data_IF_760109282565
#
_entry.id   IF_760109282565
#
_cell.length_a   1.000
_cell.length_b   1.000
_cell.length_c   1.000
_cell.angle_alpha   90.00
_cell.angle_beta   90.00
_cell.angle_gamma   90.00
#
_symmetry.space_group_name_H-M   'P 1'
#
loop_
_entity.id
_entity.type
_entity.pdbx_description
1 polymer ?
#
# COMPACT_ATOMS: atom_id res chain seq x y z
N UNK A 1 37.65 32.22 -11.91
CA UNK A 1 36.13 32.15 -11.43
C UNK A 1 34.93 32.17 -12.60
N UNK A 2 34.90 30.69 -13.43
CA UNK A 2 34.41 30.81 -14.52
C UNK A 2 34.63 29.29 -14.82
N UNK A 3 33.70 28.16 -14.05
CA UNK A 3 33.68 26.67 -14.54
C UNK A 3 32.39 26.01 -13.69
N UNK A 4 31.57 26.71 -13.04
CA UNK A 4 30.17 26.24 -12.37
C UNK A 4 29.18 26.18 -12.93
N UNK A 5 28.92 26.48 -14.47
CA UNK A 5 27.64 26.57 -15.09
C UNK A 5 27.75 25.54 -16.11
N UNK A 6 27.56 24.46 -16.23
CA UNK A 6 27.72 23.03 -17.38
C UNK A 6 27.26 22.20 -16.23
N UNK A 7 26.45 22.24 -15.76
CA UNK A 7 25.61 20.63 -15.11
C UNK A 7 24.77 20.10 -15.74
N UNK A 8 24.19 19.38 -16.51
CA UNK A 8 23.44 18.20 -16.58
C UNK A 8 22.22 18.15 -16.25
N UNK A 9 21.76 18.61 -17.46
CA UNK A 9 19.94 18.55 -17.55
C UNK A 9 19.40 17.03 -17.90
N UNK A 10 20.90 16.20 -18.81
CA UNK A 10 20.54 14.92 -19.17
C UNK A 10 20.46 13.80 -17.86
N UNK A 11 21.63 14.27 -16.64
CA UNK A 11 21.78 13.52 -15.89
C UNK A 11 20.18 13.35 -14.73
N UNK A 12 19.09 14.67 -14.69
CA UNK A 12 18.56 14.53 -13.86
C UNK A 12 16.99 14.21 -14.75
N UNK A 13 17.18 14.46 -15.86
CA UNK A 13 16.03 13.78 -16.63
C UNK A 13 16.19 12.37 -16.89
N UNK A 14 17.48 12.02 -17.04
CA UNK A 14 17.75 9.91 -16.75
C UNK A 14 16.82 9.34 -15.46
N UNK A 15 17.54 10.28 -14.33
CA UNK A 15 17.17 9.70 -12.89
C UNK A 15 15.54 9.37 -13.03
N UNK A 16 15.15 11.15 -13.21
CA UNK A 16 13.13 10.86 -13.45
C UNK A 16 12.99 10.06 -14.16
N UNK A 17 13.28 9.94 -15.29
CA UNK A 17 12.84 8.47 -16.18
C UNK A 17 12.62 7.25 -16.04
N UNK A 18 14.28 6.63 -15.36
CA UNK A 18 14.13 5.48 -14.91
C UNK A 18 13.49 5.59 -13.69
N UNK A 19 12.79 6.40 -12.46
CA UNK A 19 11.80 6.07 -11.13
C UNK A 19 10.91 6.03 -12.33
N UNK A 20 10.57 6.90 -13.52
CA UNK A 20 8.87 7.06 -13.59
C UNK A 20 8.92 5.51 -14.54
N UNK A 21 9.56 4.65 -14.91
CA UNK A 21 9.70 3.75 -15.90
C UNK A 21 9.57 2.77 -15.00
N UNK A 22 9.62 2.71 -13.54
CA UNK A 22 9.79 1.31 -12.47
C UNK A 22 8.33 1.43 -11.77
N UNK A 23 7.90 3.32 -11.79
CA UNK A 23 6.55 3.66 -10.73
C UNK A 23 5.19 3.53 -11.66
N UNK A 24 5.47 3.63 -13.14
CA UNK A 24 4.48 3.20 -13.78
C UNK A 24 3.47 1.84 -13.38
N UNK A 25 4.36 0.75 -13.81
CA UNK A 25 3.93 -0.23 -13.55
C UNK A 25 3.23 -0.65 -12.03
N UNK A 26 4.07 0.06 -10.87
CA UNK A 26 3.90 -0.19 -9.56
C UNK A 26 2.49 0.73 -9.32
N UNK A 27 2.24 1.59 -9.88
CA UNK A 27 1.07 2.51 -9.60
C UNK A 27 -0.09 2.05 -10.45
N UNK A 28 -0.03 1.51 -11.66
CA UNK A 28 -0.94 0.73 -12.05
C UNK A 28 -1.33 -0.91 -12.01
N UNK A 29 -0.13 -1.17 -10.96
CA UNK A 29 -1.19 -2.73 -9.87
C UNK A 29 -1.91 -2.14 -8.86
N UNK A 30 -1.34 -0.86 -8.02
CA UNK A 30 -2.18 -0.47 -7.02
C UNK A 30 -3.87 -0.08 -7.45
N UNK A 31 -3.88 0.34 -8.37
CA UNK A 31 -4.96 0.79 -9.61
C UNK A 31 -5.87 -0.09 -9.80
N UNK A 32 -5.02 -1.11 -10.18
CA UNK A 32 -6.06 -2.69 -10.23
C UNK A 32 -6.04 -3.29 -9.11
N UNK A 33 -5.84 -3.05 -7.99
CA UNK A 33 -5.59 -3.67 -6.95
C UNK A 33 -7.29 -2.59 -6.13
N UNK A 34 -7.42 -2.07 -6.17
CA UNK A 34 -8.52 -1.09 -5.96
C UNK A 34 -9.93 -1.04 -6.70
N UNK A 35 -9.26 -1.43 -7.97
CA UNK A 35 -10.62 -2.02 -8.95
C UNK A 35 -11.13 -2.80 -8.94
N UNK A 36 -10.36 -4.31 -8.18
CA UNK A 36 -10.57 -5.21 -7.65
C UNK A 36 -12.14 -5.09 -6.69
N UNK A 37 -11.70 -4.62 -5.40
CA UNK A 37 -12.45 -4.00 -4.29
C UNK A 37 -13.95 -3.18 -5.01
N UNK A 38 -13.93 -2.50 -6.21
CA UNK A 38 -14.73 -2.14 -6.65
C UNK A 38 -15.72 -2.83 -7.91
N UNK A 39 -14.85 -3.87 -7.80
CA UNK A 39 -15.88 -4.82 -8.81
C UNK A 39 -16.60 -6.06 -7.38
N UNK A 40 -16.19 -6.28 -6.47
CA UNK A 40 -16.87 -6.58 -5.78
C UNK A 40 -17.94 -6.02 -5.14
N UNK A 41 -17.51 -5.18 -4.63
CA UNK A 41 -18.70 -3.81 -4.16
C UNK A 41 -20.14 -4.35 -5.36
N UNK A 42 -19.49 -3.72 -5.96
CA UNK A 42 -20.56 -3.61 -7.58
C UNK A 42 -21.34 -5.03 -7.81
N UNK A 43 -20.58 -6.05 -7.84
CA UNK A 43 -21.04 -7.76 -7.63
C UNK A 43 -22.19 -7.96 -6.60
N UNK A 44 -21.51 -7.49 -5.45
CA UNK A 44 -22.65 -7.60 -4.16
C UNK A 44 -23.81 -6.88 -4.55
N UNK A 45 -23.43 -5.41 -4.52
CA UNK A 45 -24.49 -4.82 -4.95
C UNK A 45 -25.91 -4.86 -5.91
N UNK A 46 -25.54 -5.46 -6.67
CA UNK A 46 -26.27 -6.09 -7.85
C UNK A 46 -27.25 -7.55 -7.75
N UNK A 47 -26.39 -8.25 -6.88
CA UNK A 47 -27.36 -9.62 -5.98
C UNK A 47 -28.25 -8.96 -5.27
N UNK A 48 -28.19 -8.41 -3.90
CA UNK A 48 -28.71 -7.89 -2.90
C UNK A 48 -27.82 -6.77 -1.85
N UNK A 49 -28.97 -6.22 -1.25
CA UNK A 49 -28.71 -5.21 -0.31
C UNK A 49 -27.82 -6.11 0.88
N UNK A 50 -28.45 -7.41 1.22
CA UNK A 50 -27.74 -7.96 2.57
C UNK A 50 -26.65 -8.64 2.21
N UNK A 51 -26.26 -8.93 0.70
CA UNK A 51 -25.01 -9.31 0.47
C UNK A 51 -23.59 -8.23 0.09
N UNK A 52 -24.45 -7.01 -0.04
CA UNK A 52 -23.33 -5.74 0.01
C UNK A 52 -23.21 -5.68 1.42
N UNK A 53 -23.61 -5.64 2.31
CA UNK A 53 -23.65 -5.20 3.83
C UNK A 53 -22.74 -6.16 4.09
N UNK A 54 -22.89 -7.38 4.12
CA UNK A 54 -22.15 -9.06 4.16
C UNK A 54 -20.70 -8.45 4.00
N UNK A 55 -20.59 -8.18 2.68
CA UNK A 55 -19.50 -7.97 1.56
C UNK A 55 -18.56 -6.79 2.23
N UNK A 56 -19.66 -5.69 2.52
CA UNK A 56 -18.69 -4.59 3.35
C UNK A 56 -17.81 -4.98 4.48
N UNK A 57 -18.87 -5.84 5.48
CA UNK A 57 -18.23 -5.98 6.51
C UNK A 57 -17.27 -6.98 6.87
N UNK A 58 -17.49 -8.15 5.66
CA UNK A 58 -16.22 -9.03 5.90
C UNK A 58 -15.17 -8.34 5.04
N UNK A 59 -14.52 -7.77 4.42
CA UNK A 59 -13.69 -6.95 3.28
C UNK A 59 -13.13 -5.75 4.12
N UNK A 60 -13.75 -5.43 5.17
CA UNK A 60 -13.55 -4.23 6.64
C UNK A 60 -12.34 -5.44 7.35
N UNK A 61 -12.90 -6.85 7.71
CA UNK A 61 -12.05 -7.61 8.52
C UNK A 61 -11.07 -7.93 7.65
N UNK A 62 -11.28 -8.50 6.99
CA UNK A 62 -10.63 -8.62 5.65
C UNK A 62 -9.09 -7.88 5.63
N UNK A 63 -9.49 -6.51 5.51
CA UNK A 63 -8.28 -5.67 4.93
C UNK A 63 -7.42 -5.55 6.27
N UNK A 64 -7.70 -5.85 7.42
CA UNK A 64 -6.78 -5.92 8.40
C UNK A 64 -5.94 -7.05 8.22
N UNK A 65 -6.59 -7.98 8.13
CA UNK A 65 -5.29 -9.05 7.61
C UNK A 65 -4.61 -8.73 6.43
N UNK A 66 -5.30 -8.29 6.00
CA UNK A 66 -4.35 -7.65 4.40
C UNK A 66 -2.89 -6.98 4.78
N UNK A 67 -3.40 -5.73 5.99
CA UNK A 67 -2.63 -4.69 6.44
C UNK A 67 -1.17 -5.21 7.07
N UNK A 68 -1.82 -5.87 8.07
CA UNK A 68 -0.67 -6.92 8.53
C UNK A 68 0.26 -8.14 7.80
N UNK A 69 -0.23 -8.15 6.60
CA UNK A 69 0.41 -8.94 5.62
C UNK A 69 1.24 -7.94 4.90
N UNK A 70 0.91 -7.19 4.65
CA UNK A 70 1.91 -6.03 3.61
C UNK A 70 2.62 -5.66 4.57
N UNK A 71 2.36 -5.10 5.53
CA UNK A 71 3.42 -4.54 6.99
C UNK A 71 4.53 -5.37 7.00
N UNK A 72 4.42 -6.36 6.79
CA UNK A 72 5.76 -7.97 7.19
C UNK A 72 6.12 -7.79 5.99
N UNK A 73 5.80 -8.21 5.03
CA UNK A 73 6.08 -8.47 3.64
C UNK A 73 6.80 -7.42 2.78
N UNK A 74 6.46 -5.84 3.32
CA UNK A 74 7.35 -4.81 3.30
C UNK A 74 8.68 -4.55 2.88
N UNK A 75 9.37 -5.55 3.98
CA UNK A 75 10.76 -5.93 4.37
C UNK A 75 11.55 -6.75 3.20
N UNK A 76 10.70 -7.61 2.45
CA UNK A 76 11.00 -7.56 1.15
C UNK A 76 11.99 -7.12 0.10
N UNK A 77 11.10 -6.01 -0.68
CA UNK A 77 11.84 -5.03 -1.28
C UNK A 77 13.26 -4.84 -1.49
N UNK A 78 12.97 -3.96 0.10
CA UNK A 78 14.36 -3.11 0.27
C UNK A 78 15.44 -4.30 1.09
N UNK A 79 15.65 -5.34 1.43
CA UNK A 79 16.60 -6.58 1.26
C UNK A 79 16.57 -6.97 0.40
N UNK A 80 16.14 -7.02 -1.04
CA UNK A 80 16.19 -7.86 -2.22
C UNK A 80 17.01 -6.92 -3.10
N UNK A 81 16.55 -5.29 -3.09
CA UNK A 81 17.40 -4.44 -3.54
C UNK A 81 18.67 -4.13 -3.19
N UNK A 82 18.84 -4.01 -1.77
CA UNK A 82 20.63 -4.20 -1.69
C UNK A 82 21.00 -5.24 -1.78
N UNK A 83 21.01 -6.08 -2.10
CA UNK A 83 21.95 -7.38 -2.33
C UNK A 83 21.77 -7.73 -3.64
N UNK A 84 20.86 -7.45 -4.55
CA UNK A 84 20.98 -7.06 -6.13
C UNK A 84 21.57 -5.77 -6.25
N UNK A 85 21.75 -4.72 -5.72
CA UNK A 85 22.56 -3.63 -6.09
C UNK A 85 23.69 -4.36 -5.49
N UNK A 86 24.23 -4.77 -4.33
CA UNK A 86 25.99 -5.10 -4.12
C UNK A 86 26.36 -6.64 -5.21
N UNK A 87 25.39 -7.28 -6.08
CA UNK A 87 25.68 -7.96 -7.02
C UNK A 87 25.80 -9.51 -6.07
N UNK A 88 25.25 -9.56 -5.05
CA UNK A 88 24.88 -11.08 -4.28
C UNK A 88 23.70 -11.89 -4.49
N UNK A 89 23.68 -12.25 -5.77
CA UNK A 89 22.53 -12.85 -6.49
C UNK A 89 21.74 -14.27 -5.97
N UNK A 90 23.56 -14.83 -5.24
CA UNK A 90 22.84 -16.29 -4.64
C UNK A 90 21.71 -15.64 -3.28
N UNK A 91 22.05 -14.58 -2.81
CA UNK A 91 21.66 -14.12 -1.24
C UNK A 91 20.30 -13.89 -1.81
N UNK A 92 19.88 -13.51 -2.81
CA UNK A 92 19.03 -12.92 -3.30
C UNK A 92 17.87 -14.16 -3.00
N UNK A 93 18.54 -15.15 -3.62
CA UNK A 93 17.41 -16.57 -3.66
C UNK A 93 17.40 -17.01 -2.04
N UNK A 94 18.34 -16.99 -1.28
CA UNK A 94 17.98 -17.42 0.39
C UNK A 94 17.12 -16.38 0.95
N UNK A 95 17.00 -15.37 0.93
CA UNK A 95 16.06 -14.13 1.34
C UNK A 95 14.68 -14.56 0.79
N UNK A 96 15.12 -14.43 -0.29
CA UNK A 96 13.54 -14.45 -0.61
C UNK A 96 12.37 -16.20 -0.17
N UNK A 97 13.16 -16.97 -0.46
CA UNK A 97 13.09 -18.70 0.33
C UNK A 97 12.48 -18.28 1.67
N UNK A 98 13.40 -17.95 2.46
CA UNK A 98 12.89 -17.55 3.73
C UNK A 98 11.99 -16.58 4.38
N UNK A 99 11.80 -15.24 2.51
CA UNK A 99 10.12 -14.54 3.32
C UNK A 99 9.20 -15.46 2.74
N UNK A 100 9.74 -16.49 2.15
CA UNK A 100 8.11 -17.06 1.77
C UNK A 100 7.70 -18.14 2.48
N UNK A 101 8.68 -18.59 3.41
CA UNK A 101 8.42 -19.37 5.12
C UNK A 101 7.62 -18.25 5.81
N UNK A 102 8.03 -17.02 5.92
CA UNK A 102 7.45 -16.43 6.59
C UNK A 102 6.12 -15.39 5.63
N UNK A 103 6.14 -15.17 5.00
CA UNK A 103 4.52 -15.56 4.00
C UNK A 103 3.72 -16.93 4.35
N UNK A 104 4.53 -17.48 4.16
CA UNK A 104 3.31 -19.11 4.75
C UNK A 104 2.90 -18.95 6.13
N UNK A 105 4.10 -18.50 7.02
CA UNK A 105 3.64 -18.40 8.36
C UNK A 105 2.67 -17.22 8.96
N UNK A 106 2.67 -16.28 8.08
CA UNK A 106 1.86 -15.04 8.10
C UNK A 106 0.47 -15.38 7.64
N UNK A 107 -0.01 -15.70 6.28
CA UNK A 107 -0.71 -16.41 5.64
C UNK A 107 -1.73 -17.51 6.87
N UNK A 108 -0.90 -18.39 7.27
CA UNK A 108 -1.28 -19.28 8.17
C UNK A 108 -2.03 -18.58 9.57
N UNK A 109 -1.47 -17.26 10.35
CA UNK A 109 -1.84 -16.99 11.19
C UNK A 109 -3.13 -15.92 10.66
N UNK A 110 -3.07 -15.23 9.54
CA UNK A 110 -4.40 -14.44 8.92
C UNK A 110 -5.29 -15.56 8.77
N UNK A 111 -5.10 -16.75 8.18
CA UNK A 111 -6.51 -17.88 8.20
C UNK A 111 -6.85 -17.97 9.63
N UNK A 112 -6.24 -18.42 10.52
CA UNK A 112 -6.49 -19.03 11.56
C UNK A 112 -7.34 -17.04 12.15
N UNK A 113 -6.95 -16.31 12.31
CA UNK A 113 -7.53 -15.06 12.56
C UNK A 113 -8.38 -14.26 11.84
N UNK A 114 -8.86 -14.58 10.55
CA UNK A 114 -10.18 -14.65 9.99
C UNK A 114 -11.42 -15.70 10.58
N UNK A 115 -10.64 -17.21 10.52
CA UNK A 115 -11.82 -18.05 10.76
C UNK A 115 -12.64 -17.84 12.23
N UNK A 116 -11.37 -17.67 13.06
CA UNK A 116 -11.62 -17.70 14.70
C UNK A 116 -12.30 -15.63 14.90
N UNK A 117 -12.85 -15.27 13.45
CA UNK A 117 -13.17 -13.76 13.36
C UNK A 117 -14.62 -13.91 14.31
N UNK A 118 -15.21 -15.22 14.55
CA UNK A 118 -17.15 -14.84 14.70
C UNK A 118 -17.34 -14.56 15.84
N UNK A 119 -16.41 -14.15 17.11
CA UNK A 119 -17.02 -13.94 17.93
C UNK A 119 -16.70 -12.06 18.24
N UNK A 120 -15.40 -11.50 17.24
CA UNK A 120 -15.55 -10.48 17.17
C UNK A 120 -16.56 -9.63 16.08
N UNK A 121 -17.42 -10.48 15.10
CA UNK A 121 -18.29 -10.13 14.02
C UNK A 121 -19.40 -10.10 15.62
N UNK A 122 -19.66 -10.68 16.17
CA UNK A 122 -20.60 -10.37 17.28
C UNK A 122 -20.50 -9.52 18.15
N UNK A 123 -19.30 -9.13 18.86
CA UNK A 123 -18.96 -8.13 19.24
C UNK A 123 -19.09 -6.44 18.42
N UNK A 124 -18.95 -6.85 17.39
CA UNK A 124 -19.57 -4.92 16.68
C UNK A 124 -21.24 -5.27 16.36
N UNK A 125 -22.06 -5.78 17.06
CA UNK A 125 -22.96 -5.90 17.02
C UNK A 125 -23.53 -5.48 15.21
N UNK A 126 -23.52 -6.46 14.60
CA UNK A 126 -23.61 -6.74 13.08
C UNK A 126 -25.36 -7.42 13.21
N UNK A 127 -26.36 -6.89 12.22
CA UNK A 127 -27.55 -7.53 12.13
C UNK A 127 -27.72 -9.16 12.04
N UNK A 128 -28.53 -9.49 13.00
CA UNK A 128 -28.25 -11.47 13.03
C UNK A 128 -28.45 -11.73 11.80
N UNK A 129 -29.69 -11.36 10.64
CA UNK A 129 -29.63 -11.70 8.81
C UNK A 129 -28.00 -11.39 8.37
N UNK A 130 -27.25 -10.54 8.98
CA UNK A 130 -26.22 -10.07 7.94
C UNK A 130 -25.37 -11.20 8.72
N UNK A 131 -24.74 -12.15 9.83
CA UNK A 131 -24.29 -12.46 10.24
C UNK A 131 -23.63 -13.82 9.08
N UNK A 132 -24.66 -14.98 8.93
CA UNK A 132 -24.82 -15.86 8.04
C UNK A 132 -23.58 -15.85 6.86
N UNK A 133 -24.48 -14.43 5.92
CA UNK A 133 -23.38 -13.58 5.09
C UNK A 133 -21.94 -13.69 4.82
N UNK A 134 -22.11 -12.71 6.31
CA UNK A 134 -20.67 -12.32 6.54
C UNK A 134 -19.65 -13.47 7.04
N UNK A 135 -19.92 -14.32 7.64
CA UNK A 135 -19.02 -16.09 7.86
C UNK A 135 -18.98 -16.68 7.08
N UNK A 136 -19.84 -16.63 5.67
CA UNK A 136 -19.57 -17.51 4.31
C UNK A 136 -18.60 -16.62 3.55
N UNK A 137 -18.72 -15.06 3.55
CA UNK A 137 -17.62 -14.37 2.86
C UNK A 137 -16.37 -14.85 3.81
N UNK A 138 -16.18 -14.62 5.15
CA UNK A 138 -14.90 -14.65 5.83
C UNK A 138 -14.26 -15.86 5.75
N UNK A 139 -15.14 -17.34 5.70
CA UNK A 139 -14.75 -18.25 4.99
C UNK A 139 -14.05 -18.89 4.13
N UNK A 140 -15.29 -18.28 3.01
CA UNK A 140 -14.08 -18.32 1.24
C UNK A 140 -12.88 -17.27 1.18
N UNK A 141 -13.09 -16.08 1.41
CA UNK A 141 -11.81 -15.22 1.58
C UNK A 141 -10.73 -15.62 2.44
N UNK A 142 -10.62 -16.77 3.80
CA UNK A 142 -9.58 -17.11 4.50
C UNK A 142 -9.42 -17.97 3.94
N UNK A 143 -9.38 -18.51 2.59
CA UNK A 143 -8.50 -19.46 1.97
C UNK A 143 -7.32 -18.79 0.81
N UNK A 144 -7.82 -17.48 0.93
CA UNK A 144 -6.99 -16.63 -0.34
C UNK A 144 -5.91 -15.96 0.57
N UNK A 145 -6.02 -16.61 2.10
CA UNK A 145 -4.63 -15.50 2.89
C UNK A 145 -3.57 -15.56 2.71
N UNK A 146 -2.69 -17.41 2.70
CA UNK A 146 -1.37 -17.82 2.23
C UNK A 146 -1.62 -17.12 1.06
N UNK A 147 -2.39 -17.39 0.02
CA UNK A 147 -2.13 -16.98 -1.14
C UNK A 147 -1.38 -15.49 -1.42
N UNK A 148 -2.58 -14.01 -0.88
CA UNK A 148 -1.93 -12.91 -0.47
C UNK A 148 -0.62 -12.78 -0.15
N UNK A 149 -0.61 -13.38 1.12
CA UNK A 149 1.19 -13.05 1.69
C UNK A 149 2.00 -13.55 0.78
N UNK A 150 2.01 -14.54 -0.22
CA UNK A 150 3.06 -15.32 -1.11
C UNK A 150 3.28 -14.44 -2.04
N UNK A 151 2.02 -13.71 -2.51
CA UNK A 151 2.11 -12.66 -3.89
C UNK A 151 2.59 -11.10 -3.26
N UNK A 152 2.45 -10.68 -2.26
CA UNK A 152 3.23 -9.55 -1.65
C UNK A 152 4.77 -10.14 -1.75
N UNK A 153 5.19 -11.69 -1.58
CA UNK A 153 6.18 -11.75 -0.95
C UNK A 153 7.07 -11.62 -2.78
N UNK A 154 6.51 -12.69 -3.72
CA UNK A 154 6.36 -12.22 -5.04
C UNK A 154 7.11 -11.15 -5.41
N UNK A 155 6.22 -10.55 -5.43
CA UNK A 155 5.96 -9.16 -5.93
C UNK A 155 6.85 -8.32 -5.31
N UNK A 156 7.24 -8.27 -3.99
CA UNK A 156 8.41 -7.87 -3.76
C UNK A 156 9.85 -7.89 -3.94
N UNK A 157 9.85 -9.58 -4.16
CA UNK A 157 11.00 -10.21 -4.86
C UNK A 157 11.25 -9.21 -6.41
N UNK A 158 10.07 -9.21 -6.95
CA UNK A 158 10.17 -9.16 -8.44
C UNK A 158 10.57 -7.16 -8.53
N UNK A 159 9.57 -6.73 -7.36
CA UNK A 159 10.00 -5.21 -7.78
C UNK A 159 11.28 -4.67 -7.35
N UNK A 160 12.27 -5.46 -5.70
CA UNK A 160 13.21 -5.92 -5.36
C UNK A 160 14.26 -5.82 -6.39
N UNK A 161 14.08 -6.65 -7.07
CA UNK A 161 15.44 -6.67 -8.64
C UNK A 161 14.88 -5.83 -9.46
N UNK A 162 13.94 -4.82 -9.39
CA UNK A 162 13.60 -3.83 -10.56
C UNK A 162 12.82 -4.14 -11.77
N UNK A 163 12.46 -5.39 -12.23
CA UNK A 163 11.87 -6.15 -12.90
C UNK A 163 9.86 -6.13 -12.22
N UNK A 164 9.15 -4.72 -12.65
CA UNK A 164 8.35 -4.23 -12.09
C UNK A 164 7.03 -4.31 -13.67
N UNK A 165 7.09 -4.85 -14.44
CA UNK A 165 6.43 -4.62 -15.60
C UNK A 165 5.21 -6.25 -15.16
N UNK A 166 5.92 -7.70 -14.63
CA UNK A 166 5.35 -8.97 -14.25
C UNK A 166 3.96 -8.47 -13.21
N UNK A 167 3.99 -7.74 -12.38
CA UNK A 167 3.52 -7.34 -11.55
C UNK A 167 2.26 -6.68 -11.74
N UNK A 168 2.18 -6.11 -12.63
CA UNK A 168 1.10 -5.04 -13.16
C UNK A 168 0.65 -6.02 -14.49
N UNK A 169 0.99 -7.27 -15.24
CA UNK A 169 0.28 -8.15 -15.76
C UNK A 169 -0.44 -8.67 -15.00
N UNK A 170 0.02 -9.51 -13.80
CA UNK A 170 -1.33 -10.37 -13.16
C UNK A 170 -1.94 -9.74 -12.03
N UNK A 171 -1.63 -8.22 -12.05
CA UNK A 171 -2.75 -7.72 -11.19
C UNK A 171 -3.70 -7.35 -12.20
N UNK A 172 -3.67 -6.97 -13.33
CA UNK A 172 -4.27 -7.32 -14.51
C UNK A 172 -5.26 -8.04 -14.67
N UNK A 173 -4.64 -8.92 -14.95
CA UNK A 173 -5.54 -10.32 -15.36
C UNK A 173 -6.00 -10.89 -13.99
N UNK A 174 -5.95 -10.67 -12.53
CA UNK A 174 -6.45 -10.79 -11.32
C UNK A 174 -7.82 -9.94 -11.38
N UNK A 175 -7.70 -8.84 -11.43
CA UNK A 175 -8.77 -7.96 -12.28
C UNK A 175 -9.84 -8.22 -13.34
N UNK A 176 -9.09 -8.85 -14.27
CA UNK A 176 -10.36 -9.58 -15.26
C UNK A 176 -10.58 -10.53 -14.94
N UNK A 177 -9.91 -11.80 -14.05
CA UNK A 177 -10.69 -12.89 -13.92
C UNK A 177 -11.79 -13.03 -12.23
N UNK A 178 -11.39 -12.18 -11.85
CA UNK A 178 -12.14 -11.48 -10.72
C UNK A 178 -13.78 -11.37 -10.60
N UNK A 179 -14.02 -10.77 -12.26
CA UNK A 179 -15.36 -10.29 -12.49
C UNK A 179 -16.32 -11.53 -13.39
N UNK A 180 -15.91 -12.27 -14.04
CA UNK A 180 -16.02 -13.52 -14.53
C UNK A 180 -16.51 -14.41 -13.35
N UNK A 181 -15.43 -14.94 -12.62
CA UNK A 181 -15.58 -15.84 -11.25
C UNK A 181 -16.39 -15.40 -10.69
N UNK A 182 -16.35 -14.32 -9.72
CA UNK A 182 -16.98 -13.52 -8.84
C UNK A 182 -18.39 -13.60 -9.37
N UNK A 183 -18.95 -13.63 -10.90
CA UNK A 183 -20.16 -13.46 -11.16
C UNK A 183 -21.14 -14.83 -11.14
N UNK A 184 -19.88 -15.68 -11.08
CA UNK A 184 -20.46 -17.41 -11.84
C UNK A 184 -20.78 -17.73 -10.75
N UNK A 185 -19.50 -17.33 -9.60
CA UNK A 185 -20.30 -18.26 -7.93
C UNK A 185 -21.15 -17.68 -7.00
N UNK A 186 -20.93 -16.40 -7.60
CA UNK A 186 -22.68 -15.59 -7.17
C UNK A 186 -23.60 -16.07 -7.27
N UNK A 187 -23.94 -15.69 -8.81
CA UNK A 187 -25.47 -16.29 -9.66
C UNK A 187 -25.31 -18.16 -9.52
N UNK A 188 -24.54 -19.27 -9.39
CA UNK A 188 -24.67 -20.64 -9.45
C UNK A 188 -24.86 -20.76 -10.69
N UNK A 189 -24.17 -19.81 -11.86
CA UNK A 189 -24.13 -20.58 -12.73
C UNK A 189 -23.24 -21.56 -13.34
N UNK A 190 -23.30 -22.64 -14.48
CA UNK A 190 -22.60 -23.47 -14.69
C UNK A 190 -22.54 -24.91 -13.98
N UNK A 191 -23.77 -25.50 -13.25
CA UNK A 191 -24.23 -26.23 -12.21
C UNK A 191 -23.62 -26.13 -10.70
N UNK A 192 -23.18 -25.03 -10.03
CA UNK A 192 -22.63 -24.39 -9.06
C UNK A 192 -23.66 -24.21 -8.08
N UNK A 193 -24.06 -24.27 -6.91
CA UNK A 193 -24.86 -23.71 -5.85
C UNK A 193 -24.75 -22.45 -5.90
N UNK A 194 -26.00 -21.17 -5.95
CA UNK A 194 -26.00 -20.04 -5.27
C UNK A 194 -25.26 -19.74 -3.70
N UNK A 195 -24.46 -18.90 -4.41
CA UNK A 195 -23.39 -19.30 -2.91
C UNK A 195 -23.09 -17.42 -2.16
N UNK A 196 -24.20 -16.73 -2.74
CA UNK A 196 -23.96 -15.60 -2.25
C UNK A 196 -22.91 -14.58 -1.86
N UNK A 197 -22.86 -14.19 -1.12
CA UNK A 197 -21.36 -13.45 -0.35
C UNK A 197 -20.12 -14.44 -0.47
N UNK A 198 -20.79 -15.91 0.03
CA UNK A 198 -19.64 -16.86 -0.18
C UNK A 198 -18.77 -16.99 -1.21
N UNK A 199 -19.43 -16.45 -2.22
CA UNK A 199 -19.08 -17.01 -3.82
C UNK A 199 -18.44 -15.93 -4.35
N UNK A 200 -18.58 -14.49 -3.72
CA UNK A 200 -17.70 -13.57 -3.60
C UNK A 200 -16.49 -13.71 -3.47
N UNK A 201 -16.16 -14.32 -1.49
CA UNK A 201 -15.20 -14.61 -1.05
C UNK A 201 -14.21 -15.76 -1.28
N UNK A 202 -14.99 -16.51 -2.19
CA UNK A 202 -14.13 -17.42 -2.76
C UNK A 202 -13.72 -17.17 -4.06
N UNK A 203 -14.41 -16.44 -5.19
CA UNK A 203 -14.23 -16.13 -6.43
C UNK A 203 -12.24 -15.24 -6.01
N UNK A 204 -11.99 -14.41 -4.72
CA UNK A 204 -11.17 -13.28 -4.71
C UNK A 204 -10.93 -14.75 -3.97
N UNK A 205 -10.59 -15.51 -3.01
CA UNK A 205 -9.70 -16.72 -2.83
C UNK A 205 -8.87 -17.23 -4.10
N UNK A 206 -9.71 -17.68 -5.12
CA UNK A 206 -9.53 -18.61 -6.22
C UNK A 206 -8.16 -17.49 -6.85
N UNK A 207 -8.84 -16.14 -7.09
CA UNK A 207 -8.28 -14.77 -8.44
C UNK A 207 -7.13 -14.96 -7.53
N UNK A 208 -6.77 -14.88 -6.08
CA UNK A 208 -5.46 -14.58 -5.31
C UNK A 208 -4.73 -15.98 -5.69
N UNK A 209 -4.85 -17.32 -5.78
CA UNK A 209 -4.09 -18.45 -5.97
C UNK A 209 -3.85 -18.55 -7.25
N UNK A 210 -4.88 -17.96 -8.45
CA UNK A 210 -4.33 -18.22 -9.86
C UNK A 210 -3.11 -16.99 -10.04
N UNK A 211 -3.11 -16.00 -9.60
CA UNK A 211 -2.76 -14.73 -9.61
C UNK A 211 -1.21 -15.37 -8.96
N UNK A 212 -1.08 -15.58 -7.49
CA UNK A 212 0.27 -15.97 -7.04
C UNK A 212 1.03 -17.47 -7.65
N UNK A 213 0.27 -17.94 -8.31
CA UNK A 213 0.42 -19.23 -8.91
C UNK A 213 1.53 -18.67 -10.35
N UNK A 214 0.47 -18.14 -10.60
CA UNK A 214 1.00 -17.74 -12.14
C UNK A 214 2.35 -16.98 -12.58
N UNK A 215 2.18 -16.07 -11.16
CA UNK A 215 3.41 -14.99 -11.56
C UNK A 215 4.57 -15.95 -10.74
N UNK A 216 4.49 -16.91 -9.72
CA UNK A 216 5.52 -18.08 -9.60
C UNK A 216 5.99 -18.77 -10.68
N UNK A 217 5.22 -19.08 -11.17
CA UNK A 217 5.48 -20.20 -13.07
C UNK A 217 6.20 -18.97 -13.54
N UNK A 218 5.72 -17.81 -13.49
CA UNK A 218 6.35 -16.67 -14.78
C UNK A 218 8.04 -16.62 -14.09
N UNK A 219 8.02 -16.43 -12.52
CA UNK A 219 9.41 -16.33 -11.79
C UNK A 219 10.40 -17.18 -12.21
N UNK A 220 9.53 -18.93 -12.62
CA UNK A 220 10.59 -20.13 -12.87
C UNK A 220 11.23 -20.00 -14.09
N UNK A 221 9.99 -19.94 -15.20
CA UNK A 221 10.39 -19.70 -16.36
C UNK A 221 10.91 -18.99 -17.41
N UNK A 222 10.78 -17.95 -16.48
CA UNK A 222 11.61 -16.90 -17.15
C UNK A 222 13.18 -16.80 -16.84
N UNK A 223 13.88 -16.36 -17.94
CA UNK A 223 15.69 -16.56 -17.85
C UNK A 223 16.03 -15.21 -17.07
N UNK A 224 15.76 -14.16 -16.85
CA UNK A 224 15.80 -13.56 -16.27
C UNK A 224 15.92 -13.58 -15.02
N UNK A 225 15.00 -14.19 -14.00
CA UNK A 225 15.11 -14.78 -12.98
C UNK A 225 16.12 -16.25 -12.88
N UNK A 226 16.68 -16.22 -13.49
CA UNK A 226 17.42 -17.76 -13.77
C UNK A 226 18.71 -17.37 -13.19
N UNK A 227 19.39 -16.31 -12.90
CA UNK A 227 20.65 -16.14 -11.72
C UNK A 227 20.23 -16.07 -10.65
N UNK A 228 19.27 -16.23 -10.29
CA UNK A 228 18.38 -16.00 -8.49
C UNK A 228 18.66 -17.77 -7.59
N UNK A 229 18.48 -18.53 -8.73
CA UNK A 229 17.97 -20.02 -8.34
C UNK A 229 16.98 -19.98 -7.70
N UNK A 230 15.99 -19.64 -7.03
CA UNK A 230 14.58 -19.41 -6.76
C UNK A 230 14.31 -20.57 -6.01
N UNK A 231 13.85 -21.13 -6.46
CA UNK A 231 13.41 -22.51 -6.68
C UNK A 231 14.35 -23.74 -6.37
N UNK A 232 15.52 -23.81 -6.81
CA UNK A 232 16.72 -24.35 -7.23
C UNK A 232 17.08 -25.38 -5.82
N UNK A 233 17.00 -24.63 -4.76
CA UNK A 233 17.29 -25.46 -3.41
C UNK A 233 16.12 -25.23 -1.95
N UNK A 234 15.71 -26.26 -1.60
CA UNK A 234 14.79 -26.02 -0.70
C UNK A 234 16.02 -25.89 0.83
N UNK A 235 15.56 -24.56 1.10
CA UNK A 235 16.30 -24.15 1.99
C UNK A 235 15.79 -24.58 3.32
N UNK A 236 16.09 -24.93 4.62
CA UNK A 236 14.76 -25.45 5.89
C UNK A 236 14.97 -23.68 6.45
N UNK A 237 13.77 -23.59 6.98
CA UNK A 237 13.59 -22.20 7.76
C UNK A 237 14.76 -21.83 8.67
N UNK A 238 15.66 -20.57 8.37
CA UNK A 238 16.71 -19.88 9.20
C UNK A 238 16.04 -19.04 9.98
N UNK A 239 15.73 -19.40 11.47
CA UNK A 239 15.14 -17.91 12.11
C UNK A 239 15.89 -16.99 12.20
N UNK A 240 17.00 -17.05 12.47
CA UNK A 240 17.67 -15.72 11.94
C UNK A 240 17.56 -14.88 10.85
N UNK A 241 17.61 -15.33 9.77
CA UNK A 241 17.16 -14.95 8.47
C UNK A 241 15.50 -14.17 8.52
N UNK A 242 14.50 -14.67 9.12
CA UNK A 242 13.39 -14.74 9.40
C UNK A 242 12.99 -13.64 10.54
N UNK A 243 13.73 -13.59 11.18
CA UNK A 243 14.14 -12.44 12.73
C UNK A 243 14.52 -11.47 12.34
N UNK A 244 15.67 -11.21 11.23
CA UNK A 244 16.10 -10.17 10.54
C UNK A 244 14.93 -9.63 9.42
N UNK A 245 14.26 -10.23 8.91
CA UNK A 245 13.16 -9.87 8.06
C UNK A 245 12.17 -8.97 8.94
N UNK A 246 11.82 -10.14 9.81
CA UNK A 246 10.58 -9.12 11.19
C UNK A 246 11.03 -8.21 12.09
N UNK A 247 12.31 -7.82 11.98
CA UNK A 247 12.64 -6.37 13.12
C UNK A 247 13.24 -5.88 12.02
N UNK A 248 12.98 -5.76 10.60
CA UNK A 248 12.73 -4.57 9.78
C UNK A 248 11.24 -4.47 9.37
N UNK A 249 10.16 -5.57 9.10
CA UNK A 249 8.85 -5.25 8.48
C UNK A 249 7.93 -5.41 9.92
N UNK A 250 8.13 -5.54 10.94
CA UNK A 250 7.43 -4.97 12.37
C UNK A 250 6.98 -3.46 12.36
N UNK A 251 8.42 -2.99 12.33
CA UNK A 251 8.45 -1.50 12.52
C UNK A 251 7.49 -1.18 11.14
N UNK A 252 7.71 -1.55 10.11
CA UNK A 252 6.97 -0.80 8.60
C UNK A 252 5.23 -1.33 8.74
N UNK A 253 5.17 -2.63 9.32
CA UNK A 253 3.13 -2.90 9.96
C UNK A 253 2.94 -1.83 11.14
N UNK A 254 3.81 -1.75 12.09
CA UNK A 254 3.46 -0.85 12.62
C UNK A 254 3.12 0.39 12.07
N UNK A 255 3.91 0.96 11.30
CA UNK A 255 4.03 2.55 10.25
C UNK A 255 2.80 2.76 9.94
N UNK A 256 2.13 1.45 9.00
CA UNK A 256 1.10 1.16 8.33
C UNK A 256 -0.33 1.26 9.16
N UNK A 257 -0.11 0.79 10.46
CA UNK A 257 -1.29 0.48 11.15
C UNK A 257 -1.80 1.44 11.73
N UNK A 258 -0.57 2.39 12.32
CA UNK A 258 -0.34 4.12 12.77
C UNK A 258 -1.82 5.04 12.20
N UNK A 259 -1.09 4.75 10.42
CA UNK A 259 -1.86 5.44 9.51
C UNK A 259 -3.06 5.00 9.42
N UNK A 260 -3.14 4.12 9.25
CA UNK A 260 -4.60 3.36 8.73
C UNK A 260 -5.26 3.47 10.24
N UNK A 261 -5.40 3.49 11.61
CA UNK A 261 -5.94 3.86 12.81
C UNK A 261 -6.23 5.18 12.67
N UNK A 262 -5.47 6.08 12.40
CA UNK A 262 -5.64 7.22 12.03
C UNK A 262 -6.89 7.84 11.64
N UNK A 263 -6.97 7.13 10.19
CA UNK A 263 -7.58 7.76 9.56
C UNK A 263 -9.23 7.15 10.05
N UNK A 264 -9.24 5.76 10.33
CA UNK A 264 -10.48 5.01 11.08
C UNK A 264 -11.13 5.68 12.35
N UNK A 265 -9.79 6.11 12.87
CA UNK A 265 -10.47 6.77 14.34
C UNK A 265 -10.99 8.66 13.93
N UNK A 266 -10.79 8.90 12.28
CA UNK A 266 -10.91 10.46 12.04
C UNK A 266 -12.05 10.31 11.49
N UNK A 267 -12.94 9.05 10.63
CA UNK A 267 -13.84 8.76 10.19
C UNK A 267 -14.99 8.63 11.32
N UNK A 268 -14.50 7.73 12.47
CA UNK A 268 -15.44 7.61 13.73
C UNK A 268 -16.12 9.13 14.62
N UNK A 269 -15.11 9.58 14.36
CA UNK A 269 -15.19 10.85 14.79
C UNK A 269 -16.09 11.80 14.20
N UNK A 270 -15.87 11.67 12.65
CA UNK A 270 -16.67 12.77 11.76
C UNK A 270 -18.30 11.81 11.80
N UNK A 271 -18.39 10.70 12.14
CA UNK A 271 -19.51 9.81 12.45
C UNK A 271 -20.55 10.40 13.44
N UNK A 272 -20.07 11.15 14.24
CA UNK A 272 -20.76 11.44 15.47
C UNK A 272 -21.17 13.74 14.78
N UNK A 273 -21.01 13.99 13.74
CA UNK A 273 -21.33 15.42 13.80
C UNK A 273 -22.47 15.67 11.81
N UNK A 274 -23.29 14.27 12.09
CA UNK A 274 -24.06 14.42 11.25
C UNK A 274 -24.13 13.48 10.16
N UNK A 275 -25.06 12.96 9.32
CA UNK A 275 -24.99 12.27 8.35
C UNK A 275 -24.68 13.14 6.66
N UNK A 276 -25.03 13.85 6.61
CA UNK A 276 -24.30 15.10 5.79
C UNK A 276 -22.99 15.17 5.47
N UNK A 277 -22.33 15.40 6.81
CA UNK A 277 -20.75 15.71 6.94
C UNK A 277 -20.03 14.52 6.74
N UNK A 278 -20.70 13.37 6.98
CA UNK A 278 -20.20 11.85 6.77
C UNK A 278 -20.08 11.82 5.46
N UNK A 279 -21.00 11.36 4.80
CA UNK A 279 -20.85 11.66 3.05
C UNK A 279 -20.14 12.24 2.49
N UNK A 280 -20.11 13.54 2.59
CA UNK A 280 -18.96 14.55 2.11
C UNK A 280 -17.66 14.15 2.61
N UNK A 281 -17.45 13.66 4.15
CA UNK A 281 -16.29 13.17 4.26
C UNK A 281 -15.63 11.83 3.70
N UNK A 282 -16.44 10.62 3.29
CA UNK A 282 -16.42 9.77 2.70
C UNK A 282 -15.97 9.77 1.07
N UNK A 283 -16.79 11.12 0.60
CA UNK A 283 -16.54 11.53 -0.73
C UNK A 283 -15.55 11.82 -0.86
N UNK A 284 -14.80 12.70 -0.14
CA UNK A 284 -13.21 13.75 0.19
C UNK A 284 -12.19 12.68 -0.11
N UNK A 285 -12.26 11.70 1.33
CA UNK A 285 -11.37 9.96 1.25
C UNK A 285 -11.16 9.72 0.26
N UNK A 286 -12.12 8.92 -0.55
CA UNK A 286 -12.50 8.06 -1.72
C UNK A 286 -11.77 9.09 -2.96
N UNK A 287 -11.63 10.10 -3.52
CA UNK A 287 -10.95 10.93 -4.03
C UNK A 287 -9.30 10.72 -3.84
N UNK A 288 -9.19 11.11 -2.32
CA UNK A 288 -7.84 11.37 -2.03
C UNK A 288 -6.96 10.24 -1.67
N UNK A 289 -7.58 8.82 -1.76
CA UNK A 289 -7.31 7.50 -2.12
C UNK A 289 -7.11 7.03 -3.08
N UNK A 290 -7.73 7.42 -4.07
CA UNK A 290 -7.88 7.31 -5.40
C UNK A 290 -6.34 7.99 -5.57
N UNK A 291 -5.93 9.03 -5.54
CA UNK A 291 -4.88 9.99 -6.21
C UNK A 291 -3.81 9.38 -5.23
N UNK A 292 -3.88 9.09 -4.02
CA UNK A 292 -2.59 8.72 -3.01
C UNK A 292 -1.88 7.01 -3.96
N UNK A 293 -2.60 6.32 -4.52
CA UNK A 293 -2.15 5.26 -5.03
C UNK A 293 -0.64 5.48 -6.30
N UNK A 294 -0.89 6.71 -6.38
CA UNK A 294 0.32 7.69 -7.40
C UNK A 294 1.75 7.97 -6.39
N UNK A 295 1.57 8.59 -5.52
CA UNK A 295 2.88 8.60 -4.95
C UNK A 295 3.18 7.33 -4.04
N UNK A 296 2.16 5.95 -3.88
CA UNK A 296 2.51 4.78 -2.90
C UNK A 296 3.70 4.45 -3.78
N UNK A 297 3.38 3.87 -5.31
CA UNK A 297 4.14 3.25 -6.51
C UNK A 297 5.37 4.40 -6.84
N UNK A 298 5.37 5.42 -6.32
CA UNK A 298 6.62 6.45 -7.15
C UNK A 298 7.77 5.77 -5.16
N UNK A 299 6.73 5.79 -4.54
CA UNK A 299 7.63 5.74 -3.09
C UNK A 299 8.42 4.12 -2.90
N UNK A 300 7.67 3.54 -3.68
CA UNK A 300 7.75 1.59 -3.99
C UNK A 300 9.08 1.80 -4.87
N UNK A 301 8.98 2.01 -5.97
CA UNK A 301 10.27 2.45 -7.12
C UNK A 301 11.49 3.03 -6.14
N UNK A 302 11.20 4.21 -5.48
CA UNK A 302 12.17 5.22 -4.96
C UNK A 302 13.06 3.82 -3.54
N UNK A 303 12.07 3.22 -3.06
CA UNK A 303 12.66 2.06 -2.24
C UNK A 303 13.83 1.13 -3.11
N UNK A 304 13.23 0.75 -4.01
CA UNK A 304 13.99 -0.22 -5.13
C UNK A 304 15.62 0.67 -5.13
N UNK A 305 15.35 2.08 -5.89
CA UNK A 305 16.51 2.57 -6.92
C UNK A 305 17.30 2.98 -5.36
N UNK A 306 16.94 3.63 -4.34
CA UNK A 306 17.69 3.86 -2.85
C UNK A 306 18.46 2.24 -2.62
N UNK A 307 17.86 1.42 -2.66
CA UNK A 307 17.84 0.18 -2.11
C UNK A 307 19.32 -0.69 -3.04
N UNK A 308 19.29 0.04 -4.49
CA UNK A 308 20.25 -1.20 -5.66
C UNK A 308 21.35 0.44 -4.89
N UNK A 309 21.06 1.45 -5.26
CA UNK A 309 22.30 2.45 -4.64
C UNK A 309 23.25 2.37 -3.36
N UNK A 310 22.56 1.60 -2.48
CA UNK A 310 23.26 1.36 -1.41
C UNK A 310 23.98 0.22 -1.42
N UNK A 311 23.50 -0.68 -2.19
CA UNK A 311 24.00 -2.06 -2.39
C UNK A 311 25.30 -1.92 -3.37
N UNK A 312 25.23 -1.19 -3.59
CA UNK A 312 26.59 -0.54 -4.86
C UNK A 312 27.33 0.19 -4.05
N UNK A 313 26.75 0.94 -3.03
CA UNK A 313 28.17 1.31 -2.01
C UNK A 313 27.89 2.71 -2.67
N UNK A 314 27.04 3.33 -3.55
CA UNK A 314 26.96 4.58 -4.06
C UNK A 314 26.19 5.73 -3.97
N UNK A 315 26.69 6.90 -2.79
CA UNK A 315 26.40 7.75 -2.42
C UNK A 315 25.29 8.64 -2.89
N UNK A 316 26.31 8.66 -4.33
CA UNK A 316 26.00 9.97 -5.45
C UNK A 316 23.91 9.21 -5.89
N UNK A 317 24.00 8.55 -6.52
CA UNK A 317 23.25 7.30 -6.96
C UNK A 317 22.01 7.26 -5.79
N UNK A 318 22.41 7.38 -4.16
CA UNK A 318 21.48 7.38 -3.33
C UNK A 318 20.98 8.92 -3.60
N UNK A 319 21.42 9.80 -3.52
CA UNK A 319 20.87 11.17 -3.36
C UNK A 319 19.86 11.37 -4.65
N UNK A 320 20.43 10.73 -5.42
CA UNK A 320 20.07 10.73 -7.16
C UNK A 320 18.38 10.43 -7.09
N UNK A 321 18.50 9.05 -6.58
CA UNK A 321 17.45 8.45 -7.15
C UNK A 321 16.55 8.98 -5.85
N UNK A 322 17.10 9.69 -4.64
CA UNK A 322 15.91 10.22 -3.29
C UNK A 322 15.21 11.39 -4.16
N UNK A 323 16.29 12.56 -4.58
CA UNK A 323 15.62 13.79 -5.34
C UNK A 323 14.72 13.38 -6.27
N UNK A 324 15.24 12.33 -7.43
CA UNK A 324 14.41 12.23 -8.48
C UNK A 324 12.92 11.48 -7.77
N UNK A 325 12.68 10.74 -6.67
CA UNK A 325 11.43 10.31 -5.72
C UNK A 325 10.80 11.27 -5.46
N UNK A 326 11.49 12.46 -4.59
CA UNK A 326 10.63 13.63 -4.30
C UNK A 326 10.29 14.35 -5.33
N UNK A 327 10.81 14.36 -6.20
CA UNK A 327 10.82 15.42 -7.53
C UNK A 327 9.27 14.87 -8.11
N UNK A 328 9.18 13.45 -8.51
CA UNK A 328 8.19 12.96 -8.79
C UNK A 328 6.79 12.74 -8.14
N UNK A 329 7.15 12.75 -7.07
CA UNK A 329 6.58 12.89 -6.00
C UNK A 329 5.43 14.37 -5.87
N UNK A 330 6.18 15.45 -5.73
CA UNK A 330 5.87 16.58 -5.91
C UNK A 330 5.25 16.91 -7.26
N UNK A 331 5.81 16.36 -8.66
CA UNK A 331 5.12 16.65 -9.85
C UNK A 331 3.69 16.04 -9.70
N UNK A 332 3.58 15.04 -9.41
CA UNK A 332 2.12 14.08 -9.03
C UNK A 332 1.27 14.94 -8.01
N UNK A 333 2.13 15.28 -7.14
CA UNK A 333 0.53 15.86 -6.14
C UNK A 333 0.41 17.30 -6.16
N UNK A 334 1.34 17.97 -7.24
CA UNK A 334 0.89 19.35 -8.29
C UNK A 334 -0.28 19.27 -8.95
N UNK A 335 -0.21 17.95 -9.14
CA UNK A 335 -1.67 17.65 -10.28
C UNK A 335 -2.17 17.43 -10.36
N UNK A 336 -2.27 16.66 -9.20
CA UNK A 336 -4.35 15.65 -8.61
C UNK A 336 -4.50 16.95 -7.73
N UNK A 337 -3.61 17.76 -6.56
CA UNK A 337 -3.95 18.66 -5.69
C UNK A 337 -4.51 19.85 -6.41
N UNK A 338 -3.86 20.06 -7.82
CA UNK A 338 -4.31 21.42 -8.61
C UNK A 338 -5.78 20.81 -9.46
N UNK A 339 -5.99 18.85 -10.07
CA UNK A 339 -7.83 19.09 -9.90
C UNK A 339 -8.65 18.61 -9.10
N UNK A 340 -8.08 18.48 -8.05
CA UNK A 340 -8.83 18.41 -6.71
C UNK A 340 -9.61 19.84 -5.91
N UNK A 341 -8.56 20.90 -6.79
CA UNK A 341 -8.74 23.03 -6.05
C UNK A 341 -9.69 23.49 -7.24
N UNK A 342 -9.27 22.82 -8.84
CA UNK A 342 -10.17 23.71 -9.87
C UNK A 342 -11.45 23.12 -9.75
N UNK A 343 -11.74 21.48 -9.88
CA UNK A 343 -13.06 20.88 -9.87
C UNK A 343 -13.55 20.66 -8.67
N UNK A 344 -13.71 20.88 -7.79
CA UNK A 344 -13.96 20.47 -6.13
C UNK A 344 -15.97 19.97 -6.52
N UNK A 345 -16.51 21.23 -7.09
CA UNK A 345 -17.90 20.45 -7.14
C UNK A 345 -18.41 19.55 -7.89
N UNK A 346 -17.21 19.95 -9.55
CA UNK A 346 -17.87 18.69 -10.37
C UNK A 346 -17.34 17.30 -9.88
N UNK A 347 -16.61 17.28 -9.51
CA UNK A 347 -15.93 16.13 -8.31
C UNK A 347 -16.90 15.39 -7.42
N UNK A 348 -17.46 16.40 -6.20
CA UNK A 348 -18.14 15.96 -5.37
C UNK A 348 -19.71 15.67 -6.24
N UNK A 349 -20.28 16.45 -7.37
CA UNK A 349 -21.38 16.43 -8.13
C UNK A 349 -21.63 14.81 -8.88
N UNK A 350 -20.16 14.39 -8.81
CA UNK A 350 -20.02 12.39 -9.43
C UNK A 350 -20.71 11.71 -8.14
N UNK A 351 -20.65 12.06 -7.30
CA UNK A 351 -21.12 11.08 -5.75
C UNK A 351 -21.95 11.78 -5.60
N UNK A 352 -22.91 12.57 -5.43
CA UNK A 352 -24.06 13.13 -4.62
C UNK A 352 -24.93 13.60 -5.71
N UNK A 353 -26.52 13.77 -5.72
CA UNK A 353 -26.83 14.95 -6.04
C UNK A 353 -27.76 15.74 -5.20
N UNK A 354 -27.17 16.11 -3.83
CA UNK A 354 -27.50 16.73 -3.10
C UNK A 354 -26.66 17.63 -2.91
N UNK A 355 -26.85 19.01 -3.17
CA UNK A 355 -26.88 20.54 -2.70
C UNK A 355 -26.04 20.24 -1.78
N UNK A 356 -25.94 20.12 -0.59
CA UNK A 356 -25.39 20.71 1.13
C UNK A 356 -24.56 19.52 1.11
N UNK A 357 -24.61 17.75 0.62
CA UNK A 357 -23.50 17.52 0.61
C UNK A 357 -22.04 17.93 -0.49
N UNK A 358 -22.51 18.32 -1.28
CA UNK A 358 -21.85 18.62 -2.80
C UNK A 358 -20.72 20.39 -2.21
N UNK A 359 -21.67 20.99 -1.67
CA UNK A 359 -21.31 22.58 -0.77
C UNK A 359 -19.66 21.54 0.15
N UNK A 360 -20.16 21.03 1.07
CA UNK A 360 -19.64 20.50 2.25
C UNK A 360 -18.15 19.57 1.42
N UNK A 361 -18.73 18.63 0.46
CA UNK A 361 -17.28 17.98 0.10
C UNK A 361 -16.91 18.71 -1.12
N UNK A 362 -16.81 19.27 -1.38
CA UNK A 362 -16.21 21.03 -2.37
C UNK A 362 -15.44 21.61 -1.32
N UNK A 363 -15.57 21.99 0.15
CA UNK A 363 -14.32 22.38 1.03
C UNK A 363 -13.66 21.13 1.61
N UNK A 364 -13.94 20.21 1.73
CA UNK A 364 -13.26 19.07 2.32
C UNK A 364 -12.02 18.67 0.87
N UNK A 365 -12.43 18.74 -0.11
CA UNK A 365 -11.63 18.59 -1.43
C UNK A 365 -10.85 19.52 -1.79
N UNK A 366 -10.60 20.85 -1.58
CA UNK A 366 -10.01 22.20 -1.19
C UNK A 366 -8.90 21.93 0.14
N UNK A 367 -9.05 21.09 1.23
CA UNK A 367 -8.27 20.97 2.44
C UNK A 367 -7.68 19.56 1.83
N UNK A 368 -8.40 18.77 0.76
CA UNK A 368 -7.62 17.48 0.91
C UNK A 368 -6.44 17.94 -0.18
N UNK A 369 -6.88 18.95 -1.24
CA UNK A 369 -5.40 19.36 -2.06
C UNK A 369 -4.21 19.17 -1.08
N UNK A 370 -4.29 20.40 -0.17
CA UNK A 370 -2.81 20.58 0.54
C UNK A 370 -2.64 19.63 1.19
N UNK A 371 -3.36 18.63 1.98
CA UNK A 371 -3.63 17.64 2.12
C UNK A 371 -2.19 16.37 1.47
N UNK A 372 -2.67 16.24 -0.15
CA UNK A 372 -1.99 15.80 -0.83
C UNK A 372 -0.64 16.07 -1.07
N UNK A 373 -0.09 17.30 -0.97
CA UNK A 373 1.17 17.96 -0.72
C UNK A 373 1.95 17.02 0.13
N UNK A 374 1.77 16.73 1.72
CA UNK A 374 2.07 16.42 2.98
C UNK A 374 1.89 15.45 2.43
N UNK A 375 1.31 14.57 2.39
CA UNK A 375 0.86 12.86 2.21
C UNK A 375 1.98 12.49 1.27
N UNK A 376 2.61 12.95 0.19
CA UNK A 376 3.21 12.15 -1.07
C UNK A 376 4.57 12.46 -0.66
N UNK A 377 4.98 13.57 0.02
CA UNK A 377 6.46 13.55 0.31
C UNK A 377 6.39 13.00 1.69
N UNK A 378 5.49 12.63 2.83
CA UNK A 378 5.59 11.83 3.73
C UNK A 378 5.88 10.23 3.11
N UNK A 379 5.08 9.89 2.12
CA UNK A 379 5.08 8.70 1.73
C UNK A 379 6.53 8.19 0.74
N UNK A 380 6.75 9.25 -0.09
CA UNK A 380 8.32 9.02 -0.73
C UNK A 380 9.52 8.96 0.34
N UNK A 381 9.29 10.18 1.44
CA UNK A 381 10.20 9.77 2.19
C UNK A 381 10.41 8.54 3.24
N UNK A 382 9.40 8.01 3.20
CA UNK A 382 9.18 6.57 4.62
C UNK A 382 10.02 5.50 3.04
N UNK A 383 9.39 5.63 1.99
CA UNK A 383 9.54 4.82 0.94
C UNK A 383 11.76 4.98 0.79
N UNK A 384 12.17 6.23 0.95
CA UNK A 384 13.78 6.21 0.58
C UNK A 384 14.26 5.77 1.73
N UNK A 385 13.35 6.02 3.21
CA UNK A 385 13.75 5.47 4.41
C UNK A 385 13.77 4.23 4.20
N UNK A 386 12.74 2.99 3.85
CA UNK A 386 13.05 1.63 3.49
C UNK A 386 13.79 1.07 3.05
N UNK A 387 13.98 2.12 2.06
CA UNK A 387 15.30 1.48 0.92
C UNK A 387 16.52 1.61 1.86
N UNK A 388 16.65 2.43 2.79
CA UNK A 388 17.99 2.36 4.12
C UNK A 388 18.00 1.39 4.86
N UNK A 389 16.68 0.73 4.66
CA UNK A 389 16.36 0.14 5.96
C UNK A 389 16.40 0.66 7.64
N UNK A 390 16.15 1.94 7.34
CA UNK A 390 16.15 2.55 8.62
C UNK A 390 14.17 2.43 8.73
N UNK A 391 13.94 1.71 9.96
CA UNK A 391 12.64 1.61 9.85
C UNK A 391 11.95 1.61 11.47
N UNK A 392 12.79 1.49 12.16
CA UNK A 392 12.70 2.47 13.66
C UNK A 392 11.96 4.15 13.85
N UNK A 393 13.22 4.48 13.53
CA UNK A 393 13.05 5.67 13.67
C UNK A 393 11.66 6.32 12.76
N UNK A 394 11.64 6.06 11.73
CA UNK A 394 10.22 6.38 11.16
C UNK A 394 8.87 5.93 11.76
N UNK A 395 8.74 4.64 12.44
CA UNK A 395 7.81 4.35 13.20
C UNK A 395 7.47 5.25 14.07
N UNK A 396 8.59 5.64 14.89
CA UNK A 396 8.49 6.72 16.39
C UNK A 396 7.82 7.71 15.57
N UNK A 397 8.23 8.48 14.39
CA UNK A 397 8.05 9.93 14.17
C UNK A 397 6.60 9.39 13.59
N UNK A 398 6.24 8.47 12.89
CA UNK A 398 4.97 9.17 12.37
C UNK A 398 3.82 8.74 13.64
N UNK A 399 4.22 7.55 14.32
CA UNK A 399 3.10 7.47 15.81
C UNK A 399 2.99 8.95 16.33
N UNK A 400 4.04 9.50 16.52
CA UNK A 400 4.33 11.12 16.93
C UNK A 400 3.22 11.73 16.37
N UNK A 401 4.03 11.95 14.84
CA UNK A 401 3.40 12.87 14.14
C UNK A 401 1.57 12.45 14.11
N UNK A 402 0.64 11.56 14.00
CA UNK A 402 -0.28 10.84 13.72
C UNK A 402 -1.21 11.24 15.03
N UNK A 403 -0.75 10.73 16.03
CA UNK A 403 -1.62 10.46 16.91
C UNK A 403 -1.03 11.61 18.68
N UNK A 404 0.65 11.99 18.18
CA UNK A 404 0.76 12.97 19.15
C UNK A 404 0.37 14.46 18.55
N UNK A 405 0.19 14.57 17.29
CA UNK A 405 0.11 15.84 17.27
C UNK A 405 -1.21 15.93 15.85
N UNK A 406 -1.42 15.22 14.87
CA UNK A 406 -2.79 15.28 14.10
C UNK A 406 -4.08 14.71 15.23
N UNK A 407 -3.67 14.11 15.41
CA UNK A 407 -5.45 13.74 16.08
C UNK A 407 -5.83 15.08 17.55
N UNK A 408 -4.99 15.10 18.15
CA UNK A 408 -4.92 16.37 19.29
C UNK A 408 -5.50 17.70 19.04
N UNK A 409 -4.99 17.64 17.55
CA UNK A 409 -5.40 19.21 16.72
C UNK A 409 -6.60 19.09 16.15
N UNK A 410 -6.61 18.12 15.85
CA UNK A 410 -7.69 17.82 14.77
C UNK A 410 -9.60 17.65 15.67
N UNK A 411 -9.02 17.28 17.20
CA UNK A 411 -9.91 16.85 17.89
C UNK A 411 -10.50 18.55 18.40
N UNK A 412 -9.20 19.28 18.53
CA UNK A 412 -8.93 20.09 19.29
C UNK A 412 -10.17 21.73 18.48
N UNK A 413 -9.82 21.27 17.29
CA UNK A 413 -10.28 21.92 15.99
C UNK A 413 -11.76 21.95 15.62
N UNK A 414 -11.96 20.65 15.89
CA UNK A 414 -13.08 19.85 15.46
C UNK A 414 -14.54 19.97 16.55
N UNK A 415 -14.41 20.00 17.66
CA UNK A 415 -15.14 19.53 18.98
C UNK A 415 -15.30 21.10 19.61
N UNK A 416 -14.53 21.65 20.34
CA UNK A 416 -14.13 22.74 20.93
C UNK A 416 -14.07 24.31 20.32
N UNK A 417 -13.71 24.23 19.03
CA UNK A 417 -13.39 25.41 18.59
C UNK A 417 -14.71 25.19 17.10
N UNK A 418 -16.13 24.27 17.20
CA UNK A 418 -17.27 24.16 16.33
C UNK A 418 -16.72 24.10 14.70
N UNK A 419 -15.39 24.25 14.01
CA UNK A 419 -14.96 23.67 13.04
C UNK A 419 -15.30 22.49 12.61
N UNK A 420 -15.92 21.32 12.81
CA UNK A 420 -16.20 20.20 12.51
C UNK A 420 -15.47 19.55 11.75
N UNK A 421 -15.80 18.37 10.60
CA UNK A 421 -15.41 17.66 9.37
C UNK A 421 -13.77 18.86 9.37
N UNK A 422 -13.98 19.86 9.05
CA UNK A 422 -12.79 21.23 8.65
C UNK A 422 -11.88 21.02 9.52
N UNK A 423 -11.41 21.01 10.71
CA UNK A 423 -11.03 20.94 12.03
C UNK A 423 -10.13 19.66 11.96
N UNK A 424 -11.02 18.38 11.62
CA UNK A 424 -10.43 17.48 11.57
C UNK A 424 -9.60 17.07 10.56
N UNK A 425 -9.64 17.22 9.46
CA UNK A 425 -8.72 17.64 8.18
C UNK A 425 -7.65 18.40 8.76
N UNK A 426 -8.15 19.55 8.84
CA UNK A 426 -6.61 20.26 9.52
C UNK A 426 -5.77 20.12 10.61
N UNK A 427 -6.27 18.99 11.18
CA UNK A 427 -5.73 17.66 12.14
C UNK A 427 -4.82 16.89 11.60
N UNK A 428 -5.52 16.27 9.94
CA UNK A 428 -4.99 15.54 9.44
C UNK A 428 -3.78 15.73 8.69
N UNK A 429 -3.96 17.32 8.39
CA UNK A 429 -2.26 17.78 7.61
C UNK A 429 -1.76 18.44 8.37
N UNK A 430 -1.71 18.94 9.85
CA UNK A 430 -0.87 19.04 10.48
C UNK A 430 -0.01 17.77 10.79
N UNK A 431 -0.35 16.97 11.10
CA UNK A 431 -0.04 15.33 11.12
C UNK A 431 1.08 14.91 10.40
N UNK A 432 0.25 15.02 8.98
CA UNK A 432 1.08 14.73 7.95
C UNK A 432 2.08 15.36 7.31
N UNK A 433 2.25 16.90 7.53
CA UNK A 433 2.84 17.43 7.63
C UNK A 433 4.43 17.47 8.25
N UNK A 434 4.02 17.37 9.52
CA UNK A 434 5.12 17.05 10.70
C UNK A 434 5.83 15.42 10.56
N UNK A 435 5.14 14.56 9.83
CA UNK A 435 5.77 13.57 9.36
C UNK A 435 6.66 13.59 7.87
N UNK A 436 6.07 14.55 7.26
CA UNK A 436 7.16 14.85 6.25
C UNK A 436 8.26 15.56 6.58
N UNK A 437 7.76 16.76 7.33
CA UNK A 437 9.31 17.65 7.85
C UNK A 437 10.22 16.35 8.27
N UNK A 438 9.85 15.88 9.16
CA UNK A 438 10.91 14.89 10.31
C UNK A 438 11.69 13.42 9.18
N UNK A 439 10.92 12.92 8.48
CA UNK A 439 11.04 12.30 7.88
C UNK A 439 11.78 12.41 6.85
N UNK A 440 11.39 13.66 5.97
CA UNK A 440 12.31 14.26 4.67
C UNK A 440 13.93 14.28 5.10
N UNK A 441 13.82 15.15 6.41
CA UNK A 441 15.06 15.86 7.91
C UNK A 441 16.12 14.45 7.72
N UNK A 442 15.22 13.16 8.04
CA UNK A 442 15.68 12.01 8.80
C UNK A 442 16.48 11.08 7.11
N UNK A 443 15.79 11.40 5.85
CA UNK A 443 16.21 10.95 5.22
C UNK A 443 17.36 11.47 4.47
N UNK A 444 17.97 13.19 4.64
CA UNK A 444 18.32 13.79 3.87
C UNK A 444 19.93 13.76 4.85
N UNK A 445 19.41 13.58 5.89
CA UNK A 445 20.79 13.05 7.38
C UNK A 445 21.29 12.17 7.05
N UNK A 446 20.98 10.99 6.59
CA UNK A 446 21.62 9.90 6.49
C UNK A 446 22.28 9.39 5.00
N UNK A 447 21.17 10.08 3.81
CA UNK A 447 22.45 10.69 2.97
C UNK A 447 23.36 11.45 2.60
N UNK A 448 23.61 12.41 3.19
CA UNK A 448 24.67 12.82 3.53
C UNK A 448 26.34 12.18 4.46
N UNK A 449 25.62 10.87 4.82
CA UNK A 449 26.72 10.15 5.34
C UNK A 449 27.43 9.25 4.39
N UNK A 450 28.92 9.49 4.88
CA UNK A 450 29.24 8.34 3.97
C UNK A 450 28.71 6.64 4.32
N UNK A 451 28.59 6.05 2.64
CA UNK A 451 28.29 4.50 2.89
C UNK A 451 29.25 3.69 2.95
N UNK A 452 29.16 2.60 4.03
CA UNK A 452 30.12 1.86 4.29
C UNK A 452 30.55 1.33 2.69
N UNK A 453 32.00 1.10 2.38
CA UNK A 453 32.48 0.59 0.79
C UNK A 453 31.43 -0.65 0.57
N UNK A 454 31.44 -0.94 -0.23
CA UNK A 454 30.83 -2.19 -0.88
C UNK A 454 32.39 -3.09 -1.18
N UNK A 455 32.28 -4.57 -0.95
CA UNK A 455 33.41 -5.21 -1.26
C UNK A 455 33.62 -5.25 -2.63
N UNK A 456 33.08 -5.17 -3.28
CA UNK A 456 32.90 -4.74 -5.03
C UNK A 456 34.52 -3.76 -5.29
N UNK A 457 34.28 -2.67 -4.25
CA UNK A 457 35.82 -1.61 -4.55
C UNK A 457 37.23 -1.92 -3.66
N UNK A 458 36.53 -3.54 -2.86
CA UNK A 458 37.75 -3.55 -2.27
C UNK A 458 38.54 -4.60 -3.17
N UNK A 459 38.14 -5.22 -4.10
CA UNK A 459 38.49 -6.19 -5.35
C UNK A 459 38.18 -5.66 -6.03
N UNK A 460 38.76 -4.55 -6.54
CA UNK A 460 39.14 -3.77 -7.80
C UNK A 460 40.07 -2.94 -7.68
#
# INVERSE_FOLDING_TARGET
MSSILHRQPSRLARELKETAVLAAPLVLSQLMAVGMNAIDAMLAGHHSAVTLGAVAVGAGIWSIAVVVAIGVTMAVPPSVAQLFGAGRYAEVGAVFRQALWLALALGLLCWIGVRSSGPLVSLIGVDPHLLGEVDRFLRGVSWGAPAIAAFFTLRGMSAGVGITRPTMYFSLMSLLLLGPIAYVLLHGKFGFPEMGAGGIGLATAIVLWLETLAFGAYMVLHRDYAPYELFARFERPNLRAIGELLHIGVPMGVTVFMEASLFIATTLAMGTLGTDTVASHQVALNVSALFFMIPLGIAMATTVRIGHAVGRGDPAGLRAAGGAGFALALATQMLSGSIMALLPATIAGWYSNDAAVIALAAQLLLLAAVFQFSDGIQVVANGALRGLKDTRLPMLITTFAYWGVGMPVGWWLAFPHGLGARGMWVGLIAGLSVAAILLSWRFWKLARRPLAASPVEAAA
#
